data_IF_614109276612
#
_entry.id   IF_614109276612
#
_cell.length_a   1.000
_cell.length_b   1.000
_cell.length_c   1.000
_cell.angle_alpha   90.00
_cell.angle_beta   90.00
_cell.angle_gamma   90.00
#
_symmetry.space_group_name_H-M   'P 1'
#
loop_
_entity.id
_entity.type
_entity.pdbx_description
1 polymer ?
#
# COMPACT_ATOMS: atom_id res chain seq x y z
N UNK A 1 -17.84 24.24 21.70
CA UNK A 1 -18.00 23.35 20.44
C UNK A 1 -16.98 21.88 20.96
N UNK A 2 -17.93 21.02 21.23
CA UNK A 2 -16.96 19.72 21.82
C UNK A 2 -16.09 19.23 21.11
N UNK A 3 -15.59 18.91 21.53
CA UNK A 3 -14.37 17.35 21.06
C UNK A 3 -15.08 16.13 20.67
N UNK A 4 -14.77 16.33 18.82
CA UNK A 4 -15.08 15.18 18.68
C UNK A 4 -13.74 14.38 18.72
N UNK A 5 -14.34 12.98 19.98
CA UNK A 5 -12.89 12.10 20.18
C UNK A 5 -13.48 11.38 18.49
N UNK A 6 -12.26 11.39 18.24
CA UNK A 6 -12.07 10.08 16.97
C UNK A 6 -12.57 8.58 17.93
N UNK A 7 -13.47 8.53 18.13
CA UNK A 7 -13.39 7.45 18.84
C UNK A 7 -13.43 6.32 17.61
N UNK A 8 -12.43 5.34 18.11
CA UNK A 8 -11.31 3.85 17.16
C UNK A 8 -12.57 3.19 17.38
N UNK A 9 -13.22 2.77 16.25
CA UNK A 9 -13.86 1.88 16.25
C UNK A 9 -13.90 0.46 16.65
N UNK A 10 -14.59 -0.19 17.53
CA UNK A 10 -14.74 -1.26 18.77
C UNK A 10 -13.76 -2.82 17.84
N UNK A 11 -13.85 -2.55 16.76
CA UNK A 11 -12.88 -3.92 16.62
C UNK A 11 -10.98 -3.90 16.43
N UNK A 12 -11.10 -2.05 15.91
CA UNK A 12 -9.82 -1.68 16.01
C UNK A 12 -8.90 -2.06 17.25
N UNK A 13 -9.29 -2.40 18.47
CA UNK A 13 -8.66 -2.79 19.69
C UNK A 13 -8.27 -4.49 19.60
N UNK A 14 -7.38 -5.03 19.29
CA UNK A 14 -7.42 -6.60 19.58
C UNK A 14 -7.62 -6.93 20.90
N UNK A 15 -8.66 -8.11 21.06
CA UNK A 15 -8.62 -8.82 22.36
C UNK A 15 -7.78 -9.44 22.96
N UNK A 16 -6.28 -9.04 22.55
CA UNK A 16 -5.23 -9.58 23.62
C UNK A 16 -4.32 -8.66 23.59
N UNK A 17 -4.89 -7.22 23.23
CA UNK A 17 -4.05 -6.42 23.49
C UNK A 17 -3.29 -6.28 24.78
N UNK A 18 -3.63 -6.40 25.98
CA UNK A 18 -2.55 -5.95 26.82
C UNK A 18 -1.34 -7.64 26.91
N UNK A 19 -1.41 -8.65 26.48
CA UNK A 19 -0.63 -9.87 26.10
C UNK A 19 0.19 -9.23 25.07
N UNK A 20 -0.45 -9.05 24.07
CA UNK A 20 0.60 -8.61 22.57
C UNK A 20 1.59 -7.26 23.22
N UNK A 21 1.21 -6.95 23.80
CA UNK A 21 2.23 -5.37 24.52
C UNK A 21 3.10 -5.84 25.59
N UNK A 22 2.28 -6.86 26.59
CA UNK A 22 4.05 -7.58 27.42
C UNK A 22 5.09 -8.26 26.59
N UNK A 23 4.32 -8.88 25.37
CA UNK A 23 5.37 -10.08 24.58
C UNK A 23 6.26 -9.18 23.33
N UNK A 24 5.37 -8.10 23.32
CA UNK A 24 6.15 -7.58 21.86
C UNK A 24 6.52 -6.53 22.19
N UNK A 25 6.08 -5.53 23.27
CA UNK A 25 6.38 -3.90 23.38
C UNK A 25 5.25 -3.16 23.37
N UNK A 26 5.36 -1.82 23.17
CA UNK A 26 4.26 -0.70 23.18
C UNK A 26 4.30 -1.08 21.94
N UNK A 27 2.71 -0.27 21.45
CA UNK A 27 1.91 -0.45 20.40
C UNK A 27 2.02 0.87 19.74
N UNK A 28 2.79 0.60 18.29
CA UNK A 28 3.17 1.95 17.92
C UNK A 28 2.57 2.13 16.55
N UNK A 29 1.89 1.39 16.01
CA UNK A 29 0.89 1.36 14.93
C UNK A 29 0.08 0.97 15.09
N UNK A 30 -1.17 1.14 13.84
CA UNK A 30 -2.60 0.25 13.84
C UNK A 30 -2.98 0.16 12.37
N UNK A 31 -3.56 -0.36 11.43
CA UNK A 31 -3.69 -0.34 10.34
C UNK A 31 -4.93 -1.17 9.97
N UNK A 32 -5.47 -1.52 9.23
CA UNK A 32 -6.65 -2.21 8.98
C UNK A 32 -6.68 -3.42 8.86
N UNK A 33 -5.39 -4.17 8.62
CA UNK A 33 -5.01 -5.83 8.49
C UNK A 33 -4.55 -5.86 9.98
N UNK A 34 -3.28 -5.03 10.56
CA UNK A 34 -2.71 -5.69 11.73
C UNK A 34 -2.68 -4.24 12.16
N UNK A 35 -2.16 -4.98 13.66
CA UNK A 35 -1.63 -4.07 14.82
C UNK A 35 -0.01 -4.16 15.00
N UNK A 36 0.67 -3.17 15.15
CA UNK A 36 1.89 -3.05 15.00
C UNK A 36 2.94 -2.60 16.72
N UNK A 37 3.11 -3.57 17.07
CA UNK A 37 4.06 -3.61 18.38
C UNK A 37 5.45 -3.63 18.46
N UNK A 38 6.19 -2.63 19.34
CA UNK A 38 7.86 -2.68 18.93
C UNK A 38 8.41 -2.79 20.29
N UNK A 39 9.04 -3.46 20.33
CA UNK A 39 10.49 -3.50 21.22
C UNK A 39 11.84 -3.84 20.53
N UNK A 40 12.56 -2.62 21.21
CA UNK A 40 14.03 -3.19 21.43
C UNK A 40 14.88 -2.93 20.10
N UNK A 41 14.22 -1.92 18.72
CA UNK A 41 14.60 -2.19 17.77
C UNK A 41 13.94 -3.28 16.51
N UNK A 42 12.32 -4.16 17.28
CA UNK A 42 12.15 -4.48 16.32
C UNK A 42 10.45 -4.59 16.44
N UNK A 43 9.77 -4.94 15.23
CA UNK A 43 8.58 -5.20 15.22
C UNK A 43 7.59 -5.89 14.72
N UNK A 44 6.74 -6.03 15.65
CA UNK A 44 5.64 -7.67 15.39
C UNK A 44 4.43 -6.65 14.09
N UNK A 45 4.15 -7.17 13.24
CA UNK A 45 2.98 -6.95 12.67
C UNK A 45 1.95 -7.86 13.05
N UNK A 46 0.84 -7.53 13.95
CA UNK A 46 0.27 -9.05 14.30
C UNK A 46 -0.76 -8.65 13.46
N UNK A 47 -1.41 -9.74 12.80
CA UNK A 47 -2.35 -9.70 12.00
C UNK A 47 -3.95 -9.84 12.54
N UNK A 48 -5.17 -9.37 12.52
CA UNK A 48 -6.14 -9.37 12.90
C UNK A 48 -6.31 -10.81 12.72
N UNK A 49 -7.52 -11.31 13.60
CA UNK A 49 -8.52 -12.78 13.64
C UNK A 49 -9.02 -13.34 11.76
N UNK A 50 -9.32 -11.90 11.12
CA UNK A 50 -10.48 -12.23 10.06
C UNK A 50 -9.43 -11.98 8.82
N UNK A 51 -7.79 -12.13 9.02
CA UNK A 51 -7.40 -11.56 7.85
C UNK A 51 -7.02 -13.17 7.52
N UNK A 52 -6.90 -13.47 6.11
CA UNK A 52 -6.69 -14.91 5.89
C UNK A 52 -5.01 -15.65 6.40
N UNK A 53 -4.96 -16.80 6.83
CA UNK A 53 -3.98 -17.25 7.35
C UNK A 53 -2.34 -17.09 6.45
N UNK A 54 -2.56 -17.00 5.64
CA UNK A 54 -1.62 -17.18 4.81
C UNK A 54 -1.08 -15.63 4.65
N UNK A 55 -1.68 -14.53 5.02
CA UNK A 55 -1.26 -13.49 4.39
C UNK A 55 0.42 -13.08 4.87
N UNK A 56 -0.21 -13.06 6.46
CA UNK A 56 1.48 -13.03 6.92
C UNK A 56 2.77 -13.64 6.07
N UNK A 57 2.54 -14.40 6.09
CA UNK A 57 3.77 -15.43 5.61
C UNK A 57 3.72 -15.04 4.15
N UNK A 58 3.03 -14.36 3.06
CA UNK A 58 2.72 -13.91 2.17
C UNK A 58 3.78 -12.71 2.23
N UNK A 59 3.30 -11.86 2.77
CA UNK A 59 4.19 -10.27 3.35
C UNK A 59 5.35 -10.81 3.42
N UNK A 60 6.13 -11.33 4.87
CA UNK A 60 6.98 -11.79 5.19
C UNK A 60 7.78 -12.23 3.84
N UNK A 61 7.41 -13.24 3.30
CA UNK A 61 7.91 -13.41 1.56
C UNK A 61 8.59 -12.47 1.01
N UNK A 62 7.02 -11.40 0.13
CA UNK A 62 7.34 -10.73 -0.35
C UNK A 62 8.68 -9.43 0.13
N UNK A 63 8.57 -8.82 1.11
CA UNK A 63 9.57 -8.24 1.95
C UNK A 63 11.03 -9.09 2.17
N UNK A 64 11.08 -9.90 1.82
CA UNK A 64 12.40 -11.12 1.59
C UNK A 64 12.88 -11.03 0.46
N UNK A 65 12.14 -10.85 -0.09
CA UNK A 65 12.73 -11.43 -2.01
C UNK A 65 12.66 -9.78 -2.17
N UNK A 66 12.02 -8.62 -2.12
CA UNK A 66 12.26 -7.70 -2.36
C UNK A 66 13.53 -7.06 -1.78
N UNK A 67 14.06 -7.26 -0.38
CA UNK A 67 14.98 -7.09 -0.06
C UNK A 67 16.29 -7.46 -0.54
N UNK A 68 16.10 -8.22 -1.58
CA UNK A 68 17.17 -8.75 -2.30
C UNK A 68 17.81 -8.35 -3.95
N UNK A 69 16.87 -7.28 -4.06
CA UNK A 69 16.80 -6.59 -5.13
C UNK A 69 17.16 -4.62 -4.56
N UNK A 70 17.94 -5.25 -3.68
CA UNK A 70 18.92 -3.00 -3.47
C UNK A 70 17.49 -2.09 -3.31
N UNK A 71 16.17 -2.59 -3.04
CA UNK A 71 15.34 -2.03 -2.76
C UNK A 71 14.98 -1.60 -1.07
N UNK A 72 15.10 -0.58 -0.38
CA UNK A 72 15.03 -0.31 1.46
C UNK A 72 13.97 -0.65 1.66
N UNK A 73 14.32 -1.87 2.45
CA UNK A 73 12.87 -2.63 2.81
C UNK A 73 13.48 -3.13 4.66
N UNK A 74 12.36 -3.07 4.97
CA UNK A 74 12.94 -3.83 6.96
C UNK A 74 13.44 -5.00 6.40
N UNK A 75 14.22 -5.66 6.97
CA UNK A 75 14.62 -6.94 7.51
C UNK A 75 13.90 -7.38 7.81
N UNK A 76 13.64 -8.85 7.32
CA UNK A 76 12.74 -9.63 8.46
C UNK A 76 13.64 -10.68 9.08
N UNK A 77 12.76 -11.21 10.33
CA UNK A 77 13.35 -11.91 11.45
C UNK A 77 12.73 -13.27 11.49
N UNK A 78 11.22 -13.47 11.09
CA UNK A 78 10.06 -14.52 10.85
C UNK A 78 8.58 -14.65 10.75
N UNK A 79 7.86 -15.09 10.98
CA UNK A 79 6.93 -15.10 10.96
C UNK A 79 6.44 -15.57 12.51
N UNK A 80 5.68 -15.86 13.27
CA UNK A 80 5.50 -16.37 14.35
C UNK A 80 3.89 -16.56 14.52
N UNK A 81 3.34 -17.41 15.50
CA UNK A 81 1.62 -17.50 15.84
C UNK A 81 2.21 -17.48 17.41
N UNK A 82 1.75 -16.53 18.32
CA UNK A 82 1.45 -16.09 19.46
C UNK A 82 -0.06 -15.94 19.96
N UNK A 83 -0.50 -16.47 20.88
CA UNK A 83 -1.91 -15.98 21.41
C UNK A 83 -2.95 -16.24 20.09
N UNK A 84 -2.72 -17.26 19.64
CA UNK A 84 -3.79 -17.70 18.21
C UNK A 84 -4.20 -16.22 17.08
N UNK A 85 -2.83 -15.38 17.02
CA UNK A 85 -2.60 -14.61 15.79
C UNK A 85 -1.44 -14.87 15.38
N UNK A 86 -1.28 -14.40 14.23
CA UNK A 86 0.28 -14.76 13.77
C UNK A 86 0.81 -13.06 12.81
N UNK A 87 2.11 -12.89 13.31
CA UNK A 87 2.81 -11.68 13.28
C UNK A 87 3.89 -11.95 12.58
N UNK A 88 4.17 -11.13 11.67
CA UNK A 88 5.38 -10.99 11.26
C UNK A 88 6.68 -10.18 11.53
N UNK A 89 7.76 -10.37 12.17
CA UNK A 89 8.47 -10.10 12.99
C UNK A 89 9.94 -9.23 11.82
N UNK A 90 9.90 -7.92 12.12
CA UNK A 90 11.06 -7.28 11.29
C UNK A 90 11.66 -5.98 12.26
N UNK A 91 12.68 -5.19 11.48
CA UNK A 91 13.11 -4.37 11.96
C UNK A 91 12.26 -3.21 12.34
N UNK A 92 12.70 -2.91 13.15
CA UNK A 92 11.36 -1.37 13.38
C UNK A 92 12.30 -0.03 12.73
N UNK A 93 11.45 0.76 11.77
CA UNK A 93 12.15 1.59 11.04
C UNK A 93 11.77 2.65 11.91
N UNK A 94 12.38 3.57 12.27
CA UNK A 94 12.24 4.83 13.09
C UNK A 94 11.84 6.00 12.30
N UNK A 95 11.00 7.25 12.81
CA UNK A 95 10.97 7.80 11.64
C UNK A 95 9.37 8.56 11.46
N UNK A 96 9.08 9.30 10.44
CA UNK A 96 7.97 9.36 10.26
C UNK A 96 8.01 9.03 8.73
N UNK A 97 6.57 9.16 8.92
CA UNK A 97 6.22 8.82 6.89
C UNK A 97 5.75 10.00 6.09
N UNK A 98 6.68 10.15 4.49
CA UNK A 98 6.45 11.25 4.10
C UNK A 98 5.34 12.08 4.22
N UNK A 99 3.90 11.24 4.29
CA UNK A 99 2.63 11.10 4.45
C UNK A 99 2.62 12.49 5.77
N UNK A 100 2.89 12.01 7.08
CA UNK A 100 3.15 12.81 7.87
C UNK A 100 3.97 13.61 8.30
N UNK A 101 4.67 14.13 7.19
CA UNK A 101 5.96 15.24 6.88
C UNK A 101 5.14 16.17 6.38
N UNK A 102 4.39 15.35 5.54
CA UNK A 102 3.59 16.75 4.11
C UNK A 102 2.23 17.38 5.17
N UNK A 103 1.87 16.47 6.16
CA UNK A 103 0.68 16.42 6.74
C UNK A 103 0.76 18.09 7.88
N UNK A 104 2.19 17.25 8.59
CA UNK A 104 2.90 18.41 9.53
C UNK A 104 3.21 19.49 9.81
N UNK A 105 3.56 19.70 7.95
CA UNK A 105 4.38 20.84 7.01
C UNK A 105 4.20 20.89 5.51
N UNK A 106 2.96 21.51 5.56
CA UNK A 106 2.54 21.62 3.57
C UNK A 106 3.55 22.09 2.74
N UNK A 107 5.03 22.70 3.69
CA UNK A 107 5.68 23.53 2.58
C UNK A 107 6.40 22.68 2.32
N UNK A 108 6.83 21.30 2.56
CA UNK A 108 7.50 20.43 2.78
C UNK A 108 6.84 18.97 1.43
N UNK A 109 5.63 19.34 1.00
CA UNK A 109 4.97 18.37 0.23
C UNK A 109 5.41 18.47 -0.90
N UNK A 110 5.95 19.44 -1.34
CA UNK A 110 6.84 19.25 -3.06
C UNK A 110 7.48 18.69 -2.73
N UNK A 111 8.61 18.52 -1.96
CA UNK A 111 9.97 17.97 -1.97
C UNK A 111 9.85 16.76 -1.51
N UNK A 112 8.37 16.19 -0.39
CA UNK A 112 8.28 14.82 -0.59
C UNK A 112 7.45 13.88 -1.58
N UNK A 113 6.67 14.41 -2.42
CA UNK A 113 6.42 13.97 -3.80
C UNK A 113 7.34 14.20 -4.55
N UNK A 114 8.54 14.75 -4.80
CA UNK A 114 9.85 14.31 -5.47
C UNK A 114 10.51 13.00 -5.18
N UNK A 115 10.48 12.99 -3.58
CA UNK A 115 11.06 11.81 -2.98
C UNK A 115 10.29 10.80 -3.23
N UNK A 116 8.68 10.53 -3.78
CA UNK A 116 7.71 9.47 -3.55
C UNK A 116 8.31 8.96 -5.06
N UNK A 117 8.41 9.95 -5.83
CA UNK A 117 8.65 9.87 -7.66
C UNK A 117 9.55 9.02 -7.59
N UNK A 118 10.86 9.38 -7.36
CA UNK A 118 12.25 9.46 -7.16
C UNK A 118 12.61 7.74 -7.02
N UNK A 119 12.23 7.21 -6.01
CA UNK A 119 12.06 5.43 -5.01
C UNK A 119 10.73 5.06 -6.05
N UNK A 120 9.87 5.79 -6.46
CA UNK A 120 8.86 4.92 -7.14
C UNK A 120 9.50 4.60 -8.89
N UNK A 121 10.13 5.16 -9.36
CA UNK A 121 11.17 5.58 -10.60
C UNK A 121 11.94 4.30 -10.74
N UNK A 122 13.03 4.05 -9.40
CA UNK A 122 14.17 3.25 -9.12
C UNK A 122 13.45 1.99 -9.26
N UNK A 123 12.54 1.99 -7.99
CA UNK A 123 12.18 0.74 -7.98
C UNK A 123 11.58 -0.05 -9.22
N UNK A 124 10.85 0.94 -10.57
CA UNK A 124 10.10 0.83 -11.48
C UNK A 124 11.12 0.14 -12.81
N UNK A 125 12.37 0.33 -12.36
CA UNK A 125 13.66 0.20 -13.15
C UNK A 125 14.07 -1.26 -12.82
N UNK A 126 13.47 -1.94 -12.19
CA UNK A 126 13.91 -3.43 -11.12
C UNK A 126 12.72 -4.35 -12.28
N UNK A 127 13.25 -5.51 -13.14
CA UNK A 127 12.64 -5.81 -13.74
C UNK A 127 12.36 -7.15 -12.95
N UNK A 128 11.22 -7.85 -12.49
CA UNK A 128 11.42 -9.20 -12.00
C UNK A 128 10.11 -10.19 -12.47
N UNK A 129 10.61 -11.72 -12.87
CA UNK A 129 9.52 -12.42 -13.09
C UNK A 129 9.06 -13.29 -12.01
N UNK A 130 9.25 -13.11 -10.43
CA UNK A 130 9.00 -14.05 -9.43
C UNK A 130 7.85 -13.62 -8.89
N UNK A 131 7.28 -12.44 -8.70
CA UNK A 131 5.85 -11.60 -8.70
C UNK A 131 4.90 -12.45 -9.39
N UNK A 132 3.74 -12.08 -9.04
CA UNK A 132 2.26 -12.56 -9.49
C UNK A 132 2.19 -11.35 -10.57
N UNK A 133 1.83 -11.41 -12.23
CA UNK A 133 1.08 -10.39 -12.33
C UNK A 133 0.81 -9.43 -12.35
N UNK A 134 0.93 -8.29 -12.40
CA UNK A 134 -0.38 -7.13 -11.61
C UNK A 134 -1.48 -7.20 -12.75
N UNK A 135 -1.60 -7.41 -14.04
CA UNK A 135 -3.42 -7.96 -14.17
C UNK A 135 -3.66 -9.06 -13.66
N UNK A 136 -2.86 -10.03 -13.12
CA UNK A 136 -3.80 -11.32 -12.44
C UNK A 136 -4.12 -10.85 -11.68
N UNK A 137 -3.34 -9.90 -10.25
CA UNK A 137 -3.65 -9.27 -8.75
C UNK A 137 -4.99 -8.58 -8.87
N UNK A 138 -4.79 -7.72 -10.15
CA UNK A 138 -6.33 -6.27 -10.51
C UNK A 138 -7.66 -7.26 -10.80
N UNK A 139 -7.32 -8.70 -11.86
CA UNK A 139 -8.21 -9.61 -12.33
C UNK A 139 -8.93 -9.72 -11.34
N UNK A 140 -8.11 -10.83 -10.24
CA UNK A 140 -8.66 -11.66 -9.07
C UNK A 140 -9.64 -10.70 -8.30
N UNK A 141 -8.94 -9.17 -8.07
CA UNK A 141 -9.19 -8.43 -6.50
C UNK A 141 -10.79 -7.57 -7.84
N UNK A 142 -10.78 -7.56 -8.61
CA UNK A 142 -12.52 -7.13 -9.72
C UNK A 142 -12.86 -8.05 -9.45
N UNK A 143 -12.54 -9.65 -9.70
CA UNK A 143 -13.78 -10.82 -9.68
C UNK A 143 -14.25 -11.48 -8.31
N UNK A 144 -14.10 -10.90 -7.22
CA UNK A 144 -14.31 -10.78 -5.74
C UNK A 144 -14.79 -9.89 -5.24
N UNK A 145 -14.78 -9.20 -5.87
CA UNK A 145 -14.69 -7.42 -5.28
C UNK A 145 -16.80 -7.44 -4.55
N UNK A 146 -16.86 -7.01 -3.59
CA UNK A 146 -18.01 -6.88 -3.09
C UNK A 146 -18.79 -5.81 -3.82
N UNK A 147 -20.02 -5.80 -4.18
CA UNK A 147 -20.44 -4.28 -4.61
C UNK A 147 -20.44 -3.84 -5.98
N UNK A 148 -19.54 -4.69 -6.91
CA UNK A 148 -19.41 -4.53 -8.72
C UNK A 148 -20.50 -5.51 -8.93
N UNK A 149 -21.44 -5.54 -9.63
CA UNK A 149 -21.94 -6.18 -10.75
C UNK A 149 -21.77 -6.84 -11.63
N UNK A 150 -21.90 -8.35 -11.52
CA UNK A 150 -21.58 -8.86 -13.21
C UNK A 150 -21.11 -8.58 -14.20
N UNK A 151 -22.05 -7.05 -14.96
CA UNK A 151 -21.70 -6.30 -16.14
C UNK A 151 -20.43 -5.49 -15.52
N UNK A 152 -20.52 -4.67 -14.61
CA UNK A 152 -19.22 -4.07 -14.24
C UNK A 152 -17.89 -5.11 -14.63
N UNK A 153 -17.97 -6.39 -13.78
CA UNK A 153 -16.82 -7.12 -13.77
C UNK A 153 -16.44 -7.59 -14.72
N UNK A 154 -17.45 -7.72 -16.24
CA UNK A 154 -16.94 -7.80 -17.24
C UNK A 154 -16.38 -6.88 -18.17
N UNK A 155 -16.59 -5.56 -17.93
CA UNK A 155 -16.46 -4.49 -18.90
C UNK A 155 -15.01 -4.00 -18.18
N UNK A 156 -14.68 -4.13 -16.73
CA UNK A 156 -13.42 -4.11 -16.47
C UNK A 156 -12.13 -5.00 -16.63
N UNK A 157 -12.85 -6.39 -16.43
CA UNK A 157 -11.82 -7.17 -16.88
C UNK A 157 -11.37 -7.11 -18.49
N UNK A 158 -12.72 -6.86 -19.43
CA UNK A 158 -12.37 -6.60 -20.99
C UNK A 158 -11.23 -5.29 -21.27
N UNK A 159 -11.43 -4.39 -20.24
CA UNK A 159 -10.83 -3.23 -20.15
C UNK A 159 -9.33 -3.53 -19.94
N UNK A 160 -8.85 -4.62 -18.73
CA UNK A 160 -7.74 -5.20 -18.39
C UNK A 160 -6.92 -5.80 -19.38
N UNK A 161 -7.55 -6.65 -19.83
CA UNK A 161 -7.09 -7.59 -20.93
C UNK A 161 -6.17 -6.39 -22.04
N UNK A 162 -6.57 -5.46 -22.54
CA UNK A 162 -6.61 -4.56 -23.74
C UNK A 162 -5.00 -3.38 -22.76
N UNK A 163 -4.78 -3.52 -21.50
CA UNK A 163 -3.84 -2.92 -20.72
C UNK A 163 -2.65 -3.33 -20.92
N UNK A 164 -1.50 -2.41 -21.29
CA UNK A 164 -0.10 -3.11 -21.81
C UNK A 164 0.63 -4.50 -20.26
N UNK A 165 1.24 -5.08 -20.54
CA UNK A 165 2.08 -6.28 -19.67
C UNK A 165 3.51 -5.13 -18.88
N UNK A 166 3.85 -5.65 -18.39
CA UNK A 166 5.33 -5.65 -17.80
C UNK A 166 5.79 -6.34 -16.86
N UNK A 167 7.14 -6.62 -16.73
CA UNK A 167 8.18 -7.11 -15.55
C UNK A 167 8.74 -5.96 -14.27
N UNK A 168 8.59 -4.78 -14.24
CA UNK A 168 8.84 -4.07 -13.36
C UNK A 168 8.46 -4.29 -12.20
N UNK A 169 8.87 -4.45 -11.05
CA UNK A 169 8.48 -4.62 -9.55
C UNK A 169 7.35 -3.53 -9.48
N UNK A 170 6.02 -3.95 -9.06
CA UNK A 170 4.72 -2.69 -8.67
C UNK A 170 4.53 -3.25 -6.99
N UNK A 171 4.53 -2.32 -6.13
CA UNK A 171 4.38 -2.15 -4.72
C UNK A 171 2.84 -2.04 -4.69
N UNK A 172 2.07 -1.76 -5.41
CA UNK A 172 0.51 -2.34 -5.54
C UNK A 172 -0.65 -1.14 -4.62
N UNK A 173 0.53 -0.72 -3.77
CA UNK A 173 -0.31 0.89 -2.29
C UNK A 173 0.93 1.52 -1.92
N UNK A 174 1.78 2.15 -3.24
CA UNK A 174 2.70 2.96 -3.36
C UNK A 174 2.45 4.05 -2.64
N UNK A 175 2.68 5.11 -1.55
CA UNK A 175 2.19 6.44 -1.20
C UNK A 175 3.11 6.67 0.06
N UNK A 176 3.15 8.27 0.32
CA UNK A 176 3.84 9.11 1.18
C UNK A 176 3.78 7.84 2.82
N UNK A 177 2.18 7.37 2.80
CA UNK A 177 2.42 6.56 4.30
C UNK A 177 3.02 5.41 4.43
N UNK A 178 3.81 4.99 3.10
CA UNK A 178 4.61 3.56 2.99
C UNK A 178 5.53 3.77 3.08
N UNK A 179 5.96 5.19 3.18
CA UNK A 179 7.43 5.57 2.85
C UNK A 179 7.95 6.19 4.31
N UNK A 180 9.22 5.72 4.73
CA UNK A 180 9.22 6.02 6.55
C UNK A 180 10.79 6.54 6.16
N UNK A 181 10.91 7.96 6.97
CA UNK A 181 12.19 8.61 6.62
C UNK A 181 12.59 8.61 8.03
N UNK A 182 13.62 8.36 8.41
CA UNK A 182 14.72 8.19 9.88
C UNK A 182 15.62 9.23 10.31
N UNK A 183 15.63 10.54 9.03
CA UNK A 183 16.63 11.47 8.95
C UNK A 183 17.69 10.97 8.41
N UNK A 184 18.29 10.07 7.85
CA UNK A 184 18.99 9.54 7.03
C UNK A 184 18.51 8.62 5.79
N UNK A 185 17.70 7.78 6.18
CA UNK A 185 17.55 7.11 4.61
C UNK A 185 16.24 6.88 4.61
N UNK A 186 15.66 6.20 3.65
CA UNK A 186 14.51 6.13 3.07
C UNK A 186 14.04 4.64 3.20
N UNK A 187 13.53 4.20 4.14
CA UNK A 187 12.53 2.59 4.32
C UNK A 187 11.30 2.57 3.21
N UNK A 188 10.71 1.27 2.52
CA UNK A 188 9.57 0.99 1.99
C UNK A 188 9.05 0.38 3.08
N UNK A 189 7.75 0.31 2.98
CA UNK A 189 7.09 -0.81 4.06
C UNK A 189 5.85 -1.38 3.61
N UNK A 190 5.30 -2.08 3.83
CA UNK A 190 3.40 -2.81 3.22
C UNK A 190 3.74 -3.15 2.13
N UNK A 191 4.28 -4.09 2.03
CA UNK A 191 4.65 -5.17 0.68
C UNK A 191 3.71 -6.19 0.29
N UNK A 192 2.38 -5.99 1.13
CA UNK A 192 1.55 -7.19 0.63
C UNK A 192 0.62 -7.11 -0.37
N UNK A 193 0.72 -6.17 -1.19
CA UNK A 193 0.55 -6.46 -2.57
C UNK A 193 1.23 -6.08 -3.67
N UNK A 194 2.63 -6.41 -3.36
CA UNK A 194 3.76 -6.89 -4.44
C UNK A 194 3.47 -7.43 -5.62
N UNK A 195 3.08 -7.16 -6.93
CA UNK A 195 3.68 -7.70 -8.33
C UNK A 195 4.37 -7.58 -9.12
N UNK A 196 4.45 -7.81 -10.49
CA UNK A 196 5.57 -7.44 -11.47
C UNK A 196 3.96 -6.73 -12.61
N UNK A 197 4.80 -5.79 -13.19
CA UNK A 197 3.79 -5.38 -14.47
C UNK A 197 4.42 -3.53 -15.33
N UNK A 198 3.61 -3.51 -15.66
CA UNK A 198 3.64 -1.98 -16.17
C UNK A 198 3.88 -1.11 -15.30
N UNK A 199 4.57 0.03 -15.21
CA UNK A 199 4.66 1.00 -13.60
C UNK A 199 3.50 1.90 -14.21
N UNK A 200 3.02 2.54 -14.94
CA UNK A 200 1.85 3.10 -15.37
C UNK A 200 0.27 2.36 -14.13
N UNK A 201 0.65 0.93 -14.28
CA UNK A 201 -0.85 0.50 -13.32
C UNK A 201 -0.24 1.02 -12.01
N UNK A 202 1.04 0.38 -11.26
CA UNK A 202 1.12 1.25 -10.56
C UNK A 202 1.57 2.63 -9.53
N UNK A 203 1.84 3.30 -10.94
CA UNK A 203 1.51 4.78 -10.94
C UNK A 203 0.23 5.29 -10.85
N UNK A 204 -0.95 4.63 -11.63
CA UNK A 204 -2.41 5.24 -11.24
C UNK A 204 -2.87 4.49 -10.16
N UNK A 205 -2.10 3.89 -8.99
CA UNK A 205 -2.50 3.49 -8.03
C UNK A 205 -2.25 4.03 -6.61
N UNK A 206 -1.27 4.84 -7.18
CA UNK A 206 -0.93 6.31 -6.39
C UNK A 206 -1.71 6.74 -6.42
N UNK A 207 -2.17 7.53 -7.99
CA UNK A 207 -2.60 8.51 -8.28
C UNK A 207 -3.74 8.66 -7.29
N UNK A 208 -4.65 7.38 -7.14
CA UNK A 208 -6.10 6.98 -7.29
C UNK A 208 -5.67 7.21 -5.50
N UNK A 209 -4.87 6.84 -4.67
CA UNK A 209 -4.72 7.04 -3.30
C UNK A 209 -4.88 8.39 -3.19
N UNK A 210 -3.99 9.30 -3.79
CA UNK A 210 -3.72 10.71 -3.56
C UNK A 210 -4.76 11.18 -4.01
N UNK A 211 -5.92 11.18 -4.85
CA UNK A 211 -6.88 11.77 -5.01
C UNK A 211 -7.88 11.46 -4.52
N UNK A 212 -8.12 10.62 -3.76
CA UNK A 212 -9.38 10.00 -2.44
C UNK A 212 -8.90 11.21 -1.29
N UNK A 213 -7.64 11.83 -1.47
CA UNK A 213 -7.64 12.42 0.03
C UNK A 213 -7.09 13.84 -0.44
N UNK A 214 -6.91 14.29 -1.73
CA UNK A 214 -6.45 15.18 -1.98
C UNK A 214 -5.50 15.65 -3.42
N UNK A 215 -6.91 16.01 -4.08
CA UNK A 215 -6.82 16.08 -5.90
C UNK A 215 -5.71 16.92 -6.53
N UNK A 216 -5.25 17.88 -5.26
CA UNK A 216 -4.19 18.69 -5.77
C UNK A 216 -2.62 18.30 -5.48
N UNK A 217 -2.28 17.01 -4.97
CA UNK A 217 -1.99 16.23 -3.90
C UNK A 217 -1.19 15.39 -5.39
N UNK A 218 -2.37 14.33 -5.63
CA UNK A 218 -2.41 13.98 -6.82
C UNK A 218 -1.84 13.87 -7.95
N UNK A 219 -2.32 15.33 -8.87
CA UNK A 219 -2.01 16.08 -9.86
C UNK A 219 -0.62 16.52 -9.97
N UNK A 220 -0.42 16.79 -8.88
CA UNK A 220 1.10 17.31 -8.57
C UNK A 220 1.97 16.05 -8.90
N UNK A 221 1.63 15.14 -8.06
CA UNK A 221 2.35 13.77 -7.87
C UNK A 221 2.15 13.06 -9.61
N UNK A 222 1.12 13.12 -10.38
CA UNK A 222 1.26 12.64 -11.67
C UNK A 222 1.84 13.56 -12.62
N UNK A 223 1.94 14.74 -12.45
CA UNK A 223 2.86 15.79 -12.84
C UNK A 223 4.51 15.22 -12.88
N UNK A 224 4.80 14.89 -11.55
CA UNK A 224 6.28 14.90 -11.36
C UNK A 224 6.27 13.81 -12.03
N UNK A 225 5.36 12.81 -11.72
CA UNK A 225 5.85 11.62 -12.07
C UNK A 225 5.97 10.97 -14.28
N UNK A 226 4.80 11.60 -14.39
CA UNK A 226 5.18 12.10 -15.97
C UNK A 226 6.05 12.37 -16.60
N UNK A 227 6.64 13.56 -15.82
CA UNK A 227 7.97 13.88 -16.25
C UNK A 227 9.28 13.06 -15.70
N UNK A 228 9.40 12.39 -14.81
CA UNK A 228 10.75 11.43 -14.65
C UNK A 228 10.18 10.02 -15.31
N UNK A 229 9.16 9.59 -15.64
CA UNK A 229 9.10 8.38 -15.85
C UNK A 229 9.27 8.58 -18.05
N UNK A 230 8.37 9.74 -18.40
CA UNK A 230 8.37 10.02 -20.22
C UNK A 230 7.30 9.03 -20.49
N UNK A 231 6.82 8.61 -19.48
CA UNK A 231 4.61 7.94 -19.48
C UNK A 231 3.93 9.25 -19.68
N UNK A 232 3.01 9.36 -20.93
CA UNK A 232 2.11 10.28 -20.74
C UNK A 232 1.46 9.98 -19.66
N UNK A 233 -0.01 11.09 -19.20
CA UNK A 233 -0.62 11.01 -18.31
C UNK A 233 -2.09 10.10 -19.13
N UNK A 234 -1.87 9.82 -20.36
CA UNK A 234 -3.14 9.05 -20.47
C UNK A 234 -2.88 7.48 -20.64
N UNK A 235 -1.58 7.12 -20.73
CA UNK A 235 -0.71 6.11 -20.55
C UNK A 235 -1.20 5.80 -19.27
N UNK A 236 -1.26 6.62 -17.82
CA UNK A 236 -1.42 6.43 -16.96
C UNK A 236 -2.78 6.45 -16.12
N UNK A 237 -3.24 7.34 -16.72
CA UNK A 237 -4.87 6.87 -16.45
C UNK A 237 -5.45 6.14 -17.30
N UNK A 238 -5.52 4.99 -18.30
CA UNK A 238 -5.95 4.21 -18.35
C UNK A 238 -6.33 3.24 -17.81
N UNK A 239 -5.32 3.04 -16.61
CA UNK A 239 -5.22 1.84 -15.38
C UNK A 239 -6.30 2.25 -14.44
N UNK A 240 -6.83 3.74 -14.24
CA UNK A 240 -7.55 4.31 -13.32
C UNK A 240 -9.10 3.67 -13.09
N UNK A 241 -9.61 2.72 -13.95
CA UNK A 241 -11.24 2.09 -14.37
C UNK A 241 -10.67 1.01 -13.55
N UNK A 242 -9.89 -0.12 -13.82
CA UNK A 242 -9.40 -1.33 -13.42
C UNK A 242 -9.10 -1.26 -11.95
N UNK A 243 -8.12 -0.15 -11.92
CA UNK A 243 -7.53 0.15 -10.22
C UNK A 243 -8.56 0.48 -9.06
N UNK A 244 -9.35 1.29 -9.93
CA UNK A 244 -10.67 1.81 -8.97
C UNK A 244 -11.33 0.42 -8.15
N UNK A 245 -11.89 -0.40 -9.40
CA UNK A 245 -12.58 -1.21 -9.38
C UNK A 245 -12.06 -2.69 -8.82
N UNK A 246 -10.32 -2.79 -8.63
CA UNK A 246 -9.65 -3.62 -7.26
C UNK A 246 -9.65 -3.41 -6.33
N UNK A 247 -10.23 -2.02 -6.09
CA UNK A 247 -10.08 -1.88 -4.66
C UNK A 247 -11.45 -1.37 -4.34
N UNK A 248 -12.12 -1.29 -5.14
CA UNK A 248 -14.09 -0.76 -4.82
C UNK A 248 -14.25 -1.95 -3.13
N UNK A 249 -14.16 -3.02 -3.40
CA UNK A 249 -14.59 -4.21 -2.25
C UNK A 249 -13.84 -3.98 -0.76
N UNK A 250 -12.83 -3.15 -0.53
CA UNK A 250 -11.97 -3.14 0.57
C UNK A 250 -12.68 -1.50 1.08
N UNK A 251 -13.08 -0.49 -0.07
CA UNK A 251 -13.36 1.15 0.60
C UNK A 251 -14.14 0.80 1.45
N UNK A 252 -15.04 2.14 2.09
CA UNK A 252 -15.61 2.53 3.12
C UNK A 252 -17.08 3.38 2.11
N UNK A 253 -17.98 3.51 2.55
CA UNK A 253 -19.07 3.53 1.39
C UNK A 253 -18.92 5.33 0.91
N UNK A 254 -18.41 5.79 1.43
CA UNK A 254 -18.24 7.52 1.35
C UNK A 254 -17.18 7.46 -0.50
N UNK A 255 -15.78 6.46 -0.07
CA UNK A 255 -15.21 5.99 -1.32
C UNK A 255 -15.22 5.52 -2.04
N UNK A 256 -16.40 4.74 -2.09
CA UNK A 256 -17.11 4.07 -2.85
C UNK A 256 -18.27 4.71 -3.46
N UNK A 257 -18.57 5.94 -3.26
CA UNK A 257 -19.25 6.85 -4.12
C UNK A 257 -18.17 7.93 -5.15
N UNK A 258 -17.49 8.56 -4.36
CA UNK A 258 -16.54 9.40 -4.91
C UNK A 258 -15.74 8.60 -6.51
N UNK A 259 -15.46 6.97 -6.04
CA UNK A 259 -14.70 6.22 -7.28
C UNK A 259 -15.89 5.43 -8.22
N UNK A 260 -16.91 5.63 -8.11
CA UNK A 260 -18.25 4.71 -8.85
C UNK A 260 -18.08 5.47 -10.21
N UNK A 261 -17.69 6.39 -10.34
CA UNK A 261 -18.14 7.02 -11.65
C UNK A 261 -16.70 7.09 -12.67
N UNK A 262 -15.75 6.11 -12.31
CA UNK A 262 -14.69 6.05 -12.73
C UNK A 262 -14.50 4.47 -13.37
N UNK A 263 -16.12 3.81 -13.67
CA UNK A 263 -15.82 2.39 -13.92
C UNK A 263 -17.25 2.16 -14.62
#
# INVERSE_FOLDING_TARGET
MADEKNEIPSYATPQNDDKFRKHYGERVGMGQSAVIYARNGVVAKVYRPNQPHYQPFMEAFNIAMVGDLDIPVPKIYGVETVFGQTAVIMDQVRGNSLLDIMVADPAKTEGCLDTVVDLQIAMHKVNVGVFRPLKMVLGANISVSPGLTPDEKGRLGAMLAELPEGLAICHGDFHGGNILFDGQSYMIIDWAEVACGAPAGDACRTYLDYSMGNKEIAEAYLTKYCTASGLTREEILAWLPVTAGSIYGYLTDEWKKQIRSLF
#
